data_IF_078507201401
#
_entry.id   IF_078507201401
#
_cell.length_a   1.000
_cell.length_b   1.000
_cell.length_c   1.000
_cell.angle_alpha   90.00
_cell.angle_beta   90.00
_cell.angle_gamma   90.00
#
_symmetry.space_group_name_H-M   'P 1'
#
loop_
_entity.id
_entity.type
_entity.pdbx_description
1 polymer ?
#
# COMPACT_ATOMS: atom_id res chain seq x y z
N UNK A 1 12.82 10.10 16.85
CA UNK A 1 13.95 9.20 16.44
C UNK A 1 13.83 8.38 15.60
N UNK A 2 15.16 8.86 14.10
CA UNK A 2 14.61 7.42 12.88
C UNK A 2 15.10 6.71 13.34
N UNK A 3 14.42 5.59 13.12
CA UNK A 3 14.91 4.19 12.83
C UNK A 3 15.01 3.09 11.76
N UNK A 4 15.35 3.37 10.65
CA UNK A 4 15.12 3.06 9.23
C UNK A 4 14.72 1.29 9.82
N UNK A 5 16.04 0.56 10.05
CA UNK A 5 15.52 -0.73 10.58
C UNK A 5 14.36 -1.22 10.76
N UNK A 6 13.80 -0.39 12.15
CA UNK A 6 12.39 -0.67 12.68
C UNK A 6 11.16 -0.23 11.96
N UNK A 7 11.37 0.78 10.97
CA UNK A 7 10.03 1.04 10.24
C UNK A 7 10.09 0.27 9.23
N UNK A 8 11.21 -0.22 8.52
CA UNK A 8 11.15 -1.31 7.24
C UNK A 8 10.43 -2.61 7.63
N UNK A 9 11.12 -3.17 9.10
CA UNK A 9 10.40 -4.57 9.62
C UNK A 9 8.93 -4.33 9.76
N UNK A 10 8.35 -2.75 10.41
CA UNK A 10 6.84 -2.76 10.60
C UNK A 10 6.28 -2.66 8.88
N UNK A 11 6.57 -2.26 7.86
CA UNK A 11 6.07 -2.17 6.61
C UNK A 11 6.50 -3.66 6.04
N UNK A 12 6.91 -4.10 5.97
CA UNK A 12 8.01 -5.52 5.70
C UNK A 12 6.36 -5.93 6.27
N UNK A 13 5.97 -6.23 7.36
CA UNK A 13 4.63 -7.07 8.43
C UNK A 13 3.65 -6.51 7.59
N UNK A 14 3.24 -5.46 7.14
CA UNK A 14 2.06 -4.91 6.83
C UNK A 14 1.81 -5.91 5.41
N UNK A 15 2.50 -5.71 4.71
CA UNK A 15 2.97 -6.20 3.39
C UNK A 15 2.59 -7.83 3.38
N UNK A 16 2.98 -8.64 4.46
CA UNK A 16 2.96 -9.67 4.85
C UNK A 16 1.69 -10.83 5.09
N UNK A 17 0.92 -9.32 5.78
CA UNK A 17 -0.50 -9.95 5.98
C UNK A 17 -1.52 -9.36 4.84
N UNK A 18 -1.41 -8.50 3.32
CA UNK A 18 -1.94 -8.25 2.47
C UNK A 18 -3.41 -7.81 2.43
N UNK A 19 -2.69 -6.05 3.43
CA UNK A 19 -2.96 -5.13 3.68
C UNK A 19 -4.73 -4.86 2.73
N UNK A 20 -4.37 -5.07 1.80
CA UNK A 20 -5.23 -4.86 0.67
C UNK A 20 -5.62 -6.12 -0.07
N UNK A 21 -5.90 -7.55 0.45
CA UNK A 21 -5.95 -8.32 -0.44
C UNK A 21 -7.72 -8.69 -0.54
N UNK A 22 -8.05 -9.21 -2.10
CA UNK A 22 -9.48 -9.99 -2.24
C UNK A 22 -8.74 -11.06 -2.47
N UNK A 23 -9.81 -11.80 -1.94
CA UNK A 23 -9.65 -14.04 -2.12
C UNK A 23 -9.47 -14.24 -0.78
N UNK A 24 -8.64 -14.77 -0.57
CA UNK A 24 -7.95 -15.90 0.36
C UNK A 24 -7.61 -14.84 1.64
N UNK A 25 -7.43 -13.65 2.00
CA UNK A 25 -7.01 -12.90 2.96
C UNK A 25 -7.81 -11.73 2.97
N UNK A 26 -9.02 -11.95 3.54
CA UNK A 26 -10.06 -10.50 3.44
C UNK A 26 -9.90 -10.28 4.72
N UNK A 27 -9.13 -10.13 5.91
CA UNK A 27 -8.82 -9.10 7.37
C UNK A 27 -8.17 -8.44 6.99
N UNK A 28 -7.06 -8.98 6.07
CA UNK A 28 -5.40 -8.14 6.36
C UNK A 28 -5.85 -6.20 6.35
N UNK A 29 -7.21 -5.90 5.64
CA UNK A 29 -7.00 -4.07 5.60
C UNK A 29 -7.67 -4.15 7.56
N UNK A 30 -8.24 -4.83 7.90
CA UNK A 30 -8.50 -4.67 9.94
C UNK A 30 -7.43 -4.39 10.46
N UNK A 31 -6.15 -5.64 9.75
CA UNK A 31 -5.16 -5.32 10.85
C UNK A 31 -4.26 -3.88 10.42
N UNK A 32 -4.37 -3.85 8.94
CA UNK A 32 -3.59 -2.66 8.91
C UNK A 32 -4.28 -1.52 9.98
N UNK A 33 -5.83 -1.34 10.20
CA UNK A 33 -6.30 -0.34 10.54
C UNK A 33 -5.62 0.15 11.53
N UNK A 34 -5.73 -1.09 12.77
CA UNK A 34 -5.24 -1.42 14.09
C UNK A 34 -3.78 -0.44 14.00
N UNK A 35 -2.69 -0.77 12.92
CA UNK A 35 -1.39 -0.49 13.23
C UNK A 35 -0.96 1.42 12.45
N UNK A 36 -1.95 1.51 12.06
CA UNK A 36 -2.03 2.85 11.00
C UNK A 36 -2.55 3.83 12.20
N UNK A 37 -2.40 5.49 12.09
CA UNK A 37 -2.54 6.58 12.72
C UNK A 37 -4.21 6.75 12.52
N UNK A 38 -4.72 7.49 13.87
CA UNK A 38 -6.37 7.61 13.29
C UNK A 38 -6.55 8.58 12.34
N UNK A 39 -5.26 9.40 11.61
CA UNK A 39 -5.42 10.68 11.02
C UNK A 39 -5.05 10.24 9.90
N UNK A 40 -4.50 8.86 9.70
CA UNK A 40 -3.85 8.40 8.22
C UNK A 40 -4.41 8.79 7.18
N UNK A 41 -3.98 8.89 6.07
CA UNK A 41 -4.38 9.35 4.74
C UNK A 41 -3.39 8.62 3.65
N UNK A 42 -4.14 8.38 2.35
CA UNK A 42 -3.45 7.46 1.71
C UNK A 42 -3.71 8.46 0.35
N UNK A 43 -2.93 8.86 -0.56
CA UNK A 43 -2.71 9.64 -1.36
C UNK A 43 -2.75 8.63 -2.81
N UNK A 44 -3.77 8.75 -3.67
CA UNK A 44 -3.93 7.73 -4.95
C UNK A 44 -2.84 8.50 -5.89
N UNK A 45 -2.49 7.80 -6.79
CA UNK A 45 -1.09 8.04 -7.98
C UNK A 45 -2.24 8.97 -8.76
N UNK A 46 -1.18 9.73 -9.49
CA UNK A 46 -1.70 11.25 -10.26
C UNK A 46 -2.47 10.23 -11.56
N UNK A 47 -2.19 9.66 -11.84
CA UNK A 47 -3.25 8.68 -12.81
C UNK A 47 -4.33 8.07 -12.21
N UNK A 48 -4.60 7.97 -11.44
CA UNK A 48 -6.10 7.80 -10.62
C UNK A 48 -6.65 8.97 -10.16
N UNK A 49 -6.34 10.17 -10.19
CA UNK A 49 -6.36 11.51 -9.84
C UNK A 49 -5.82 12.21 -8.45
N UNK A 50 -5.18 11.55 -7.90
CA UNK A 50 -4.48 12.32 -6.84
C UNK A 50 -4.80 12.33 -6.06
N UNK A 51 -6.16 11.90 -5.58
CA UNK A 51 -6.78 12.04 -4.58
C UNK A 51 -6.45 11.50 -3.10
N UNK A 52 -6.64 12.63 -1.86
CA UNK A 52 -6.19 11.97 -1.35
C UNK A 52 -7.16 11.38 -0.10
N UNK A 53 -7.18 10.06 0.68
CA UNK A 53 -8.56 9.94 1.41
C UNK A 53 -8.12 9.48 2.72
N UNK A 54 -8.77 9.36 3.54
CA UNK A 54 -8.72 8.48 5.47
C UNK A 54 -8.67 7.31 5.07
N UNK A 55 -8.41 6.91 5.91
CA UNK A 55 -8.56 5.44 6.55
C UNK A 55 -10.40 4.85 6.11
N UNK A 56 -11.35 5.49 6.08
CA UNK A 56 -12.71 5.19 6.11
C UNK A 56 -13.01 5.16 3.93
N UNK A 57 -11.88 5.82 3.80
CA UNK A 57 -12.20 6.04 2.17
C UNK A 57 -11.27 4.90 1.66
N UNK A 58 -10.52 4.59 2.44
CA UNK A 58 -9.31 3.17 1.56
C UNK A 58 -9.89 2.05 2.33
N UNK A 59 -10.61 1.78 2.80
CA UNK A 59 -11.74 1.23 3.37
C UNK A 59 -12.91 0.59 2.28
N UNK A 60 -12.87 1.86 1.48
CA UNK A 60 -14.06 1.65 0.29
C UNK A 60 -13.46 1.31 -0.91
N UNK A 61 -12.04 1.70 -0.91
CA UNK A 61 -11.26 1.75 -1.78
C UNK A 61 -11.38 -0.39 -2.09
N UNK A 62 -10.72 -0.99 -0.89
CA UNK A 62 -10.42 -2.24 -0.73
C UNK A 62 -12.05 -3.02 -1.24
N UNK A 63 -12.84 -3.02 -0.68
CA UNK A 63 -14.59 -3.24 -1.07
C UNK A 63 -14.56 -3.28 -2.47
N UNK A 64 -14.27 -1.47 -3.14
CA UNK A 64 -14.45 -1.65 -4.58
C UNK A 64 -13.74 -2.41 -5.44
N UNK A 65 -12.43 -3.12 -4.81
CA UNK A 65 -11.69 -4.14 -5.60
C UNK A 65 -12.29 -5.28 -5.62
N UNK A 66 -12.74 -6.02 -4.15
CA UNK A 66 -13.63 -7.04 -4.58
C UNK A 66 -14.63 -7.46 -5.46
N UNK A 67 -15.19 -5.78 -5.86
CA UNK A 67 -16.74 -6.25 -6.54
C UNK A 67 -15.62 -6.03 -8.02
N UNK A 68 -14.12 -5.75 -8.61
CA UNK A 68 -13.95 -5.69 -9.53
C UNK A 68 -12.93 -6.49 -9.88
N UNK A 69 -12.37 -7.08 -9.01
CA UNK A 69 -11.76 -8.20 -8.95
C UNK A 69 -11.66 -9.51 -8.42
N UNK A 70 -11.34 -11.08 -8.78
CA UNK A 70 -11.86 -12.27 -7.75
C UNK A 70 -10.62 -12.46 -6.70
N UNK A 71 -9.51 -11.81 -7.61
CA UNK A 71 -8.06 -11.96 -6.94
C UNK A 71 -7.39 -10.09 -6.62
N UNK A 72 -6.72 -9.98 -5.36
CA UNK A 72 -5.97 -8.69 -5.44
C UNK A 72 -5.24 -8.87 -4.94
N UNK A 73 -3.64 -8.54 -4.71
CA UNK A 73 -2.91 -8.54 -3.81
C UNK A 73 -1.61 -7.71 -4.29
N UNK A 74 -0.88 -7.00 -3.51
CA UNK A 74 0.37 -6.39 -3.67
C UNK A 74 1.56 -7.74 -3.15
N UNK A 75 2.53 -7.82 -4.35
CA UNK A 75 3.59 -8.65 -4.60
C UNK A 75 4.78 -7.64 -4.01
N UNK A 76 4.62 -7.39 -2.71
CA UNK A 76 6.02 -6.47 -2.08
C UNK A 76 7.46 -7.36 -3.00
N UNK A 77 8.45 -6.47 -3.91
CA UNK A 77 9.73 -6.95 -3.48
C UNK A 77 10.93 -6.38 -3.47
N UNK A 78 10.44 -5.03 -2.89
CA UNK A 78 11.71 -4.60 -2.17
C UNK A 78 11.18 -3.78 -1.03
N UNK A 79 11.40 -3.45 -0.11
CA UNK A 79 11.73 -2.30 1.10
C UNK A 79 12.75 -1.44 0.80
N UNK A 80 12.83 -0.65 0.72
CA UNK A 80 13.76 0.70 0.64
C UNK A 80 14.04 1.53 1.81
N UNK A 81 14.57 2.16 2.48
CA UNK A 81 14.85 3.20 3.01
C UNK A 81 14.76 4.61 2.18
N UNK A 82 13.76 5.83 2.45
CA UNK A 82 13.38 7.04 1.92
C UNK A 82 14.33 8.05 3.07
N UNK A 83 14.10 9.09 2.79
CA UNK A 83 14.61 10.36 3.89
C UNK A 83 13.41 10.40 4.56
N UNK A 84 14.39 10.89 5.96
CA UNK A 84 13.47 10.80 6.99
C UNK A 84 13.35 9.25 7.43
N UNK A 85 11.61 9.65 7.56
CA UNK A 85 11.06 8.19 8.30
C UNK A 85 9.95 7.68 7.07
N UNK A 86 10.58 8.29 6.15
CA UNK A 86 9.90 7.59 4.61
C UNK A 86 10.61 5.69 4.90
N UNK A 87 9.89 5.12 3.96
CA UNK A 87 10.37 3.61 2.98
C UNK A 87 9.40 3.48 2.29
N UNK A 88 10.19 3.01 0.99
CA UNK A 88 9.62 3.18 -0.15
C UNK A 88 9.30 1.10 -0.40
N UNK A 89 7.83 1.03 -0.62
CA UNK A 89 7.78 -0.36 -1.45
C UNK A 89 7.88 -0.67 -3.03
N UNK A 90 8.62 -1.45 -3.45
CA UNK A 90 8.45 -1.86 -4.63
C UNK A 90 8.02 -3.31 -5.11
N UNK A 91 6.96 -2.97 -6.37
CA UNK A 91 6.62 -4.46 -6.38
C UNK A 91 5.57 -4.55 -7.59
N UNK A 92 5.02 -5.94 -7.63
CA UNK A 92 3.43 -5.66 -8.56
C UNK A 92 2.03 -6.08 -8.00
N UNK A 93 1.34 -5.52 -8.57
CA UNK A 93 0.23 -5.93 -8.08
C UNK A 93 -0.16 -6.81 -9.12
N UNK A 94 -0.31 -8.21 -8.33
CA UNK A 94 -1.07 -9.29 -8.91
C UNK A 94 -2.84 -9.49 -8.78
N UNK A 95 -3.43 -9.60 -10.18
CA UNK A 95 -5.08 -9.76 -9.73
C UNK A 95 -5.35 -10.20 -11.17
N UNK A 96 -6.66 -10.79 -11.10
CA UNK A 96 -7.62 -11.10 -11.68
C UNK A 96 -9.14 -10.78 -11.48
N UNK A 97 -9.22 -10.57 -12.99
CA UNK A 97 -10.71 -9.57 -13.18
C UNK A 97 -11.86 -10.16 -12.86
N UNK A 98 -12.91 -9.88 -11.98
CA UNK A 98 -13.83 -10.95 -11.71
C UNK A 98 -14.67 -11.36 -12.94
N UNK A 99 -14.95 -10.39 -13.74
CA UNK A 99 -16.01 -10.70 -15.28
C UNK A 99 -14.84 -11.62 -16.57
N UNK A 100 -13.54 -10.95 -16.27
CA UNK A 100 -12.67 -11.24 -17.33
C UNK A 100 -11.94 -12.04 -17.41
N UNK A 101 -12.22 -12.22 -16.16
CA UNK A 101 -11.00 -14.01 -15.79
C UNK A 101 -9.36 -14.10 -15.86
N UNK A 102 -9.30 -12.70 -16.51
CA UNK A 102 -7.62 -12.80 -16.94
C UNK A 102 -6.94 -12.66 -15.71
N UNK A 103 -5.57 -13.40 -15.31
CA UNK A 103 -4.34 -12.58 -14.77
C UNK A 103 -4.00 -11.32 -15.13
N UNK A 104 -3.84 -10.42 -14.76
CA UNK A 104 -3.10 -9.23 -14.58
C UNK A 104 -2.42 -9.19 -13.61
N UNK A 105 -0.84 -8.35 -14.02
CA UNK A 105 0.14 -7.60 -13.12
C UNK A 105 0.35 -6.17 -13.78
N UNK A 106 0.76 -5.72 -12.77
CA UNK A 106 1.37 -4.10 -12.47
C UNK A 106 2.26 -3.46 -11.74
N UNK A 107 3.21 -3.01 -11.98
CA UNK A 107 4.55 -2.74 -11.32
C UNK A 107 3.48 -1.14 -10.35
N UNK A 108 4.16 -1.55 -9.02
CA UNK A 108 3.48 -0.35 -7.98
C UNK A 108 5.02 0.04 -7.39
N UNK A 109 4.94 1.89 -6.82
CA UNK A 109 5.14 1.66 -5.88
C UNK A 109 4.68 2.75 -5.03
N UNK A 110 5.08 2.31 -3.33
CA UNK A 110 4.50 2.95 -2.31
C UNK A 110 5.43 3.63 -1.88
N UNK A 111 5.10 4.96 -1.82
CA UNK A 111 6.14 5.67 -0.25
C UNK A 111 5.23 5.83 1.33
N UNK A 112 5.81 4.82 2.24
CA UNK A 112 4.95 4.98 3.34
C UNK A 112 5.91 6.18 4.39
N UNK A 113 5.09 7.10 4.87
CA UNK A 113 5.52 8.02 5.88
C UNK A 113 5.21 7.57 7.40
N UNK A 114 6.17 7.43 8.39
CA UNK A 114 6.05 6.60 9.64
C UNK A 114 6.32 7.59 10.53
N UNK A 115 5.69 7.97 11.78
CA UNK A 115 5.96 9.22 12.56
C UNK A 115 5.82 8.36 14.01
N UNK A 116 7.09 8.38 14.91
CA UNK A 116 7.08 7.38 16.36
C UNK A 116 6.31 6.30 15.91
N UNK A 117 6.93 5.31 15.02
CA UNK A 117 6.91 3.74 14.61
C UNK A 117 5.22 3.91 14.72
N UNK A 118 4.60 5.00 14.32
CA UNK A 118 3.01 4.74 13.42
C UNK A 118 3.10 5.04 12.20
N UNK A 119 2.88 3.92 11.11
CA UNK A 119 2.36 5.02 9.39
C UNK A 119 1.02 6.03 9.76
N UNK A 120 1.38 6.98 9.38
CA UNK A 120 0.34 8.12 9.09
C UNK A 120 0.10 8.43 7.68
N UNK A 121 0.59 7.84 7.03
CA UNK A 121 0.42 8.44 5.66
C UNK A 121 1.12 7.49 4.52
N UNK A 122 0.18 7.13 3.07
CA UNK A 122 0.99 5.92 2.36
C UNK A 122 0.45 6.68 1.18
N UNK A 123 1.94 7.22 -0.19
CA UNK A 123 1.24 7.28 -1.58
C UNK A 123 1.87 6.29 -2.48
N UNK A 124 0.85 6.55 -3.31
CA UNK A 124 1.01 5.84 -4.16
C UNK A 124 1.31 5.63 -5.64
N UNK A 125 1.98 4.98 -6.08
CA UNK A 125 3.13 5.48 -7.58
C UNK A 125 2.65 4.22 -8.56
N UNK A 126 2.47 4.27 -9.71
CA UNK A 126 2.54 2.94 -10.60
C UNK A 126 4.16 2.80 -11.20
N UNK A 127 5.18 3.38 -10.35
CA UNK A 127 6.38 2.79 -10.24
C UNK A 127 7.20 3.24 -9.65
N UNK A 128 8.36 2.06 -9.68
CA UNK A 128 9.16 1.90 -8.54
C UNK A 128 10.24 3.64 -8.81
N UNK A 129 10.58 3.99 -10.26
CA UNK A 129 11.18 4.98 -10.24
C UNK A 129 10.44 6.56 -9.83
N UNK A 130 9.39 6.08 -9.58
CA UNK A 130 8.41 7.47 -9.27
C UNK A 130 8.41 7.90 -7.60
N UNK A 131 8.20 6.57 -7.54
CA UNK A 131 8.23 6.21 -5.77
C UNK A 131 9.62 6.61 -5.24
N UNK A 132 10.39 6.01 -5.58
CA UNK A 132 11.74 6.64 -5.42
C UNK A 132 12.03 7.94 -5.02
N UNK A 133 11.90 8.27 -6.57
CA UNK A 133 11.67 10.01 -6.58
C UNK A 133 10.79 11.01 -5.46
N UNK A 134 9.35 10.17 -5.27
CA UNK A 134 8.95 11.24 -4.57
C UNK A 134 9.27 10.90 -3.18
N UNK A 135 10.13 9.79 -2.47
CA UNK A 135 11.13 9.28 -1.54
C UNK A 135 11.88 10.40 -0.45
N UNK A 136 12.88 11.59 -1.97
CA UNK A 136 13.84 12.25 -1.75
C UNK A 136 13.68 13.19 -0.67
#
# INVERSE_FOLDING_TARGET
MDDPDGNIELIRRIYGFDWAAVGKRADGFDRLRDLVSDDFQSQMSAELGGRTIGVDGLALFVEALEQDFSEFHYEAEEFIPGDGDKVVVAGRIRCVGRASKVPLSQEFGHVWTIADGTPTHVEAHMSRAEALSAAR
#
